data_IF_916034303507
#
_entry.id   IF_916034303507
#
_cell.length_a   1.000
_cell.length_b   1.000
_cell.length_c   1.000
_cell.angle_alpha   90.00
_cell.angle_beta   90.00
_cell.angle_gamma   90.00
#
_symmetry.space_group_name_H-M   'P 1'
#
loop_
_entity.id
_entity.type
_entity.pdbx_description
1 polymer ?
#
# COMPACT_ATOMS: atom_id res chain seq x y z
N UNK A 1 20.57 -17.00 -7.98
CA UNK A 1 20.64 -15.98 -7.37
C UNK A 1 19.44 -14.76 -6.87
N UNK A 2 18.33 -16.16 -6.38
CA UNK A 2 17.15 -16.14 -5.97
C UNK A 2 16.30 -16.30 -4.32
N UNK A 3 17.51 -16.29 -3.73
CA UNK A 3 16.93 -16.76 -1.96
C UNK A 3 16.76 -15.63 -1.45
N UNK A 4 17.06 -13.85 -1.45
CA UNK A 4 17.11 -13.33 -0.53
C UNK A 4 15.60 -12.35 -0.61
N UNK A 5 14.57 -12.96 -1.88
CA UNK A 5 13.54 -11.85 -1.96
C UNK A 5 12.51 -12.41 -0.85
N UNK A 6 12.79 -14.02 -0.83
CA UNK A 6 11.75 -15.09 -0.28
C UNK A 6 11.85 -14.64 0.56
N UNK A 7 12.79 -14.55 1.63
CA UNK A 7 13.64 -14.17 3.03
C UNK A 7 12.25 -12.99 3.68
N UNK A 8 12.87 -11.99 3.00
CA UNK A 8 12.26 -10.26 3.01
C UNK A 8 10.55 -10.90 2.83
N UNK A 9 9.97 -11.22 1.82
CA UNK A 9 9.00 -11.09 1.53
C UNK A 9 7.95 -12.03 3.04
N UNK A 10 8.81 -13.11 3.80
CA UNK A 10 8.35 -14.08 4.81
C UNK A 10 8.42 -13.20 5.72
N UNK A 11 9.08 -12.41 6.60
CA UNK A 11 9.54 -11.02 7.25
C UNK A 11 8.47 -10.29 7.18
N UNK A 12 7.91 -9.57 6.05
CA UNK A 12 6.71 -8.75 5.92
C UNK A 12 5.49 -9.25 5.93
N UNK A 13 5.80 -10.93 5.67
CA UNK A 13 4.19 -11.18 5.91
C UNK A 13 3.78 -11.86 7.58
N UNK A 14 5.07 -11.68 8.11
CA UNK A 14 4.77 -12.30 9.59
C UNK A 14 4.59 -10.85 10.56
N UNK A 15 5.18 -9.70 10.15
CA UNK A 15 4.45 -8.81 10.23
C UNK A 15 3.02 -7.97 10.39
N UNK A 16 2.43 -8.48 9.13
CA UNK A 16 0.95 -8.38 8.93
C UNK A 16 0.58 -9.23 9.82
N UNK A 17 0.73 -10.22 9.68
CA UNK A 17 -0.06 -11.54 10.63
C UNK A 17 -0.22 -10.89 12.34
N UNK A 18 1.00 -10.59 12.79
CA UNK A 18 0.97 -10.17 14.22
C UNK A 18 0.43 -8.62 14.25
N UNK A 19 0.11 -7.83 13.62
CA UNK A 19 -0.27 -6.79 13.58
C UNK A 19 -1.22 -6.44 14.48
N UNK A 20 -1.89 -5.83 15.29
CA UNK A 20 -2.87 -5.12 15.68
C UNK A 20 -3.49 -4.61 15.10
N UNK A 21 -4.62 -4.57 15.19
CA UNK A 21 -6.02 -3.85 14.06
C UNK A 21 -5.32 -1.92 14.08
N UNK A 22 -5.05 -1.28 14.73
CA UNK A 22 -4.56 -0.09 14.56
C UNK A 22 -3.45 0.14 14.00
N UNK A 23 -2.34 -0.95 14.36
CA UNK A 23 -1.29 -1.03 12.86
C UNK A 23 -1.53 -1.24 11.25
N UNK A 24 -2.65 -2.28 11.22
CA UNK A 24 -2.90 -2.62 10.22
C UNK A 24 -3.20 -1.27 9.57
N UNK A 25 -4.48 -0.63 10.11
CA UNK A 25 -4.93 0.69 10.04
C UNK A 25 -3.80 1.29 9.46
N UNK A 26 -2.75 1.32 10.41
CA UNK A 26 -1.17 2.58 9.92
C UNK A 26 -0.79 2.05 8.59
N UNK A 27 -0.67 0.52 8.13
CA UNK A 27 0.12 0.32 7.31
C UNK A 27 -0.78 0.35 6.20
N UNK A 28 -1.94 0.43 6.00
CA UNK A 28 -2.84 0.89 5.48
C UNK A 28 -2.53 2.37 4.44
N UNK A 29 -2.74 3.35 5.42
CA UNK A 29 -2.31 4.61 5.54
C UNK A 29 -0.82 4.38 4.56
N UNK A 30 0.20 4.37 5.10
CA UNK A 30 1.36 4.13 4.79
C UNK A 30 1.39 3.66 3.04
N UNK A 31 0.46 2.14 3.16
CA UNK A 31 0.69 1.80 1.25
C UNK A 31 -0.09 2.88 0.67
N UNK A 32 -1.09 3.67 1.08
CA UNK A 32 -1.88 4.88 -0.02
C UNK A 32 -0.66 5.99 -0.51
N UNK A 33 -0.19 6.45 1.09
CA UNK A 33 0.99 7.47 0.62
C UNK A 33 2.28 6.95 0.04
N UNK A 34 2.60 5.35 -0.15
CA UNK A 34 3.35 5.21 -1.09
C UNK A 34 3.23 4.95 -2.13
N UNK A 35 1.87 4.30 -2.69
CA UNK A 35 1.30 4.54 -3.91
C UNK A 35 0.88 6.14 -4.63
N UNK A 36 0.63 7.00 -3.91
CA UNK A 36 0.55 8.33 -4.60
C UNK A 36 2.42 9.21 -4.45
N UNK A 37 2.77 8.68 -3.90
CA UNK A 37 4.43 9.01 -4.10
C UNK A 37 5.09 8.31 -5.69
N UNK A 38 4.54 6.82 -5.64
CA UNK A 38 5.13 6.41 -7.26
C UNK A 38 4.54 7.16 -7.94
N UNK A 39 3.29 7.64 -8.46
CA UNK A 39 1.96 8.48 -8.90
C UNK A 39 2.78 9.13 -9.25
N UNK A 40 3.13 10.05 -8.61
CA UNK A 40 4.04 11.29 -8.60
C UNK A 40 5.36 11.24 -9.03
N UNK A 41 6.22 10.59 -8.77
CA UNK A 41 7.40 9.85 -9.68
C UNK A 41 7.02 9.88 -11.44
N UNK A 42 5.86 9.06 -11.52
CA UNK A 42 5.56 8.67 -12.56
C UNK A 42 5.05 9.72 -13.51
N UNK A 43 4.04 10.56 -12.70
CA UNK A 43 3.86 12.39 -13.55
C UNK A 43 4.95 12.92 -14.01
N UNK A 44 6.31 12.60 -13.61
CA UNK A 44 7.44 13.40 -13.57
C UNK A 44 8.12 12.57 -14.76
N UNK A 45 8.22 11.31 -15.08
CA UNK A 45 8.05 10.41 -16.22
C UNK A 45 7.53 10.13 -17.39
N UNK A 46 6.18 10.96 -17.32
CA UNK A 46 5.46 10.88 -18.30
C UNK A 46 4.80 9.77 -18.79
N UNK A 47 4.56 8.58 -17.83
CA UNK A 47 4.41 7.05 -17.43
C UNK A 47 3.28 6.88 -17.24
N UNK A 48 1.62 7.53 -17.88
CA UNK A 48 0.51 7.75 -17.56
C UNK A 48 0.22 6.85 -16.92
N UNK A 49 -0.27 5.86 -18.00
CA UNK A 49 -0.51 4.34 -17.34
C UNK A 49 -0.17 3.70 -16.21
N UNK A 50 0.91 4.29 -15.77
CA UNK A 50 1.78 3.80 -14.15
C UNK A 50 1.05 4.65 -13.19
N UNK A 51 0.98 6.12 -13.61
CA UNK A 51 0.10 7.04 -12.68
C UNK A 51 -0.93 6.33 -12.33
N UNK A 52 -1.97 6.38 -13.37
CA UNK A 52 -3.57 5.73 -13.36
C UNK A 52 -3.52 4.17 -12.56
N UNK A 53 -2.64 3.09 -12.74
CA UNK A 53 -2.61 2.24 -11.75
C UNK A 53 -2.10 2.49 -10.43
N UNK A 54 -1.18 3.35 -9.87
CA UNK A 54 -1.01 3.28 -8.71
C UNK A 54 -2.24 4.05 -7.83
N UNK A 55 -2.70 5.54 -8.66
CA UNK A 55 -3.47 6.17 -8.11
C UNK A 55 -5.28 5.03 -7.82
N UNK A 56 -5.46 4.28 -8.94
CA UNK A 56 -6.67 2.83 -8.54
C UNK A 56 -6.35 2.28 -7.17
N UNK A 57 -4.75 1.67 -7.04
CA UNK A 57 -4.51 1.31 -5.96
C UNK A 57 -4.74 2.13 -4.47
N UNK A 58 -3.98 3.00 -4.66
CA UNK A 58 -4.19 4.27 -3.63
C UNK A 58 -5.63 4.78 -3.22
N UNK A 59 -6.63 4.88 -3.88
CA UNK A 59 -7.69 4.87 -4.48
C UNK A 59 -8.85 3.78 -3.34
N UNK A 60 -8.36 2.68 -3.99
CA UNK A 60 -9.26 1.16 -2.91
C UNK A 60 -8.78 0.81 -1.45
N UNK A 61 -7.42 1.69 -1.28
CA UNK A 61 -7.12 1.56 0.08
C UNK A 61 -8.00 2.70 0.87
N UNK A 62 -8.26 3.93 0.11
CA UNK A 62 -9.39 4.75 0.98
C UNK A 62 -10.41 4.57 1.42
N UNK A 63 -11.31 3.82 -0.11
CA UNK A 63 -12.12 3.17 -0.14
C UNK A 63 -12.89 2.10 1.02
N UNK A 64 -11.67 0.89 1.06
CA UNK A 64 -11.36 0.15 2.37
C UNK A 64 -11.67 0.65 3.72
N UNK A 65 -10.56 1.41 3.87
CA UNK A 65 -10.65 2.55 5.10
C UNK A 65 -12.38 3.05 5.55
N UNK A 66 -12.66 4.04 4.56
CA UNK A 66 -13.96 4.09 4.43
C UNK A 66 -15.06 3.37 4.32
N UNK A 67 -15.10 2.08 4.28
CA UNK A 67 -16.08 1.17 4.38
C UNK A 67 -16.15 0.29 5.73
N UNK A 68 -14.93 0.43 6.20
CA UNK A 68 -14.38 -0.29 7.59
C UNK A 68 -14.40 0.87 8.55
N UNK A 69 -14.86 1.66 8.42
CA UNK A 69 -14.78 2.57 9.62
C UNK A 69 -16.17 2.73 10.16
N UNK A 70 -16.28 2.19 11.30
CA UNK A 70 -17.08 2.47 12.32
C UNK A 70 -17.03 4.03 12.66
N UNK A 71 -18.18 4.62 12.19
CA UNK A 71 -18.89 6.45 12.19
C UNK A 71 -19.72 6.09 13.50
N UNK A 72 -19.68 5.17 14.41
CA UNK A 72 -20.51 5.42 15.51
C UNK A 72 -20.12 6.71 16.42
#
# INVERSE_FOLDING_TARGET
MKKEASVYASYANQKVLGATPAELTLMLYDGAIKFCNIAESAIEKKEIEKVHQNLLRAERIIEYLRATLDMK
#
